data_IF_063994398974
#
_entry.id   IF_063994398974
#
_cell.length_a   1.000
_cell.length_b   1.000
_cell.length_c   1.000
_cell.angle_alpha   90.00
_cell.angle_beta   90.00
_cell.angle_gamma   90.00
#
_symmetry.space_group_name_H-M   'P 1'
#
loop_
_entity.id
_entity.type
_entity.pdbx_description
1 polymer ?
#
# COMPACT_ATOMS: atom_id res chain seq x y z
N UNK A 1 -11.86 -2.81 -22.36
CA UNK A 1 -12.36 -2.00 -21.80
C UNK A 1 -11.94 -0.41 -21.84
N UNK A 2 -12.50 0.59 -21.46
CA UNK A 2 -12.24 2.29 -21.08
C UNK A 2 -13.00 3.04 -20.09
N UNK A 3 -12.72 4.04 -20.29
CA UNK A 3 -13.14 5.48 -19.21
C UNK A 3 -14.60 5.58 -19.87
N UNK A 4 -15.37 5.87 -18.80
CA UNK A 4 -16.87 6.22 -19.70
C UNK A 4 -16.15 7.95 -20.46
N UNK A 5 -16.65 7.57 -22.02
CA UNK A 5 -16.34 8.59 -23.00
C UNK A 5 -15.31 8.18 -23.71
N UNK A 6 -14.56 7.36 -23.72
CA UNK A 6 -13.10 6.57 -24.16
C UNK A 6 -14.32 5.67 -25.01
N UNK A 7 -13.08 5.43 -26.20
CA UNK A 7 -13.26 4.36 -27.23
C UNK A 7 -12.53 2.59 -26.55
N UNK A 8 -13.16 2.03 -26.40
CA UNK A 8 -12.60 0.96 -26.35
C UNK A 8 -11.42 0.04 -27.01
N UNK A 9 -10.33 -0.30 -26.62
CA UNK A 9 -9.19 -0.71 -27.23
C UNK A 9 -9.28 -1.83 -27.97
N UNK A 10 -9.36 -2.65 -28.82
CA UNK A 10 -9.50 -3.88 -30.04
C UNK A 10 -8.66 -4.60 -30.31
N UNK A 11 -8.38 -5.38 -30.90
CA UNK A 11 -7.28 -5.97 -31.44
C UNK A 11 -5.73 -6.74 -30.74
N UNK A 12 -5.70 -5.74 -29.99
CA UNK A 12 -4.40 -6.62 -29.30
C UNK A 12 -4.41 -7.61 -28.55
N UNK A 13 -5.52 -8.07 -27.77
CA UNK A 13 -5.60 -9.57 -27.27
C UNK A 13 -5.94 -10.60 -28.53
N UNK A 14 -6.40 -10.26 -29.67
CA UNK A 14 -6.79 -11.21 -30.44
C UNK A 14 -4.97 -11.43 -31.59
N UNK A 15 -4.66 -10.60 -31.56
CA UNK A 15 -3.00 -10.58 -32.01
C UNK A 15 -2.67 -11.20 -31.24
N UNK A 16 -2.63 -10.78 -29.77
CA UNK A 16 -1.44 -11.69 -28.56
C UNK A 16 -2.15 -13.27 -28.58
N UNK A 17 -3.72 -13.99 -29.11
CA UNK A 17 -4.24 -14.91 -29.07
C UNK A 17 -3.50 -15.67 -30.35
N UNK A 18 -3.76 -15.23 -31.41
CA UNK A 18 -3.10 -15.65 -32.28
C UNK A 18 -1.49 -16.14 -32.62
N UNK A 19 -0.60 -15.90 -31.96
CA UNK A 19 0.48 -16.34 -31.47
C UNK A 19 0.87 -17.34 -29.93
N UNK A 20 -0.50 -17.66 -29.75
CA UNK A 20 -0.73 -18.65 -28.82
C UNK A 20 -0.79 -18.38 -26.85
N UNK A 21 -0.85 -16.96 -27.10
CA UNK A 21 -0.94 -16.72 -25.58
C UNK A 21 -2.41 -16.91 -25.11
N UNK A 22 -2.61 -17.78 -24.33
CA UNK A 22 -4.22 -17.96 -23.36
C UNK A 22 -4.58 -16.39 -22.59
N UNK A 23 -5.61 -16.18 -22.68
CA UNK A 23 -6.19 -14.81 -22.07
C UNK A 23 -7.37 -15.18 -21.12
N UNK A 24 -7.89 -14.03 -20.55
CA UNK A 24 -9.16 -14.12 -19.66
C UNK A 24 -10.00 -13.00 -19.68
N UNK A 25 -10.89 -13.25 -18.69
CA UNK A 25 -11.76 -11.84 -18.52
C UNK A 25 -12.28 -12.11 -16.87
N UNK A 26 -11.35 -10.11 -16.69
CA UNK A 26 -11.96 -9.73 -15.48
C UNK A 26 -12.71 -8.47 -15.56
N UNK A 27 -13.02 -7.96 -14.08
CA UNK A 27 -14.17 -6.47 -14.42
C UNK A 27 -13.61 -6.19 -12.89
N UNK A 28 -13.86 -4.86 -13.03
CA UNK A 28 -13.95 -3.95 -12.10
C UNK A 28 -14.94 -2.43 -11.86
N UNK A 29 -14.99 -1.97 -10.54
CA UNK A 29 -16.08 -0.64 -10.83
C UNK A 29 -15.67 0.50 -10.18
N UNK A 30 -15.89 1.63 -10.76
CA UNK A 30 -15.60 2.96 -10.57
C UNK A 30 -17.00 3.48 -9.62
N UNK A 31 -16.78 4.45 -8.91
CA UNK A 31 -17.63 4.73 -8.52
C UNK A 31 -17.78 6.70 -8.89
N UNK A 32 -19.55 7.00 -8.65
CA UNK A 32 -19.21 8.47 -9.25
C UNK A 32 -18.64 9.56 -8.55
N UNK A 33 -18.01 10.69 -9.48
CA UNK A 33 -17.87 11.47 -9.01
C UNK A 33 -18.51 12.55 -9.09
N UNK A 34 -18.32 13.54 -7.78
CA UNK A 34 -19.30 14.38 -7.36
C UNK A 34 -18.47 15.92 -7.23
N UNK A 35 -19.41 16.74 -7.05
CA UNK A 35 -19.08 17.53 -7.01
C UNK A 35 -18.97 18.43 -5.41
N UNK A 36 -17.93 18.34 -4.82
CA UNK A 36 -17.39 19.07 -3.38
C UNK A 36 -18.17 20.38 -3.17
N UNK A 37 -18.56 21.31 -3.96
CA UNK A 37 -19.41 22.31 -4.18
C UNK A 37 -21.30 21.88 -4.00
N UNK A 38 -21.38 21.13 -3.49
CA UNK A 38 -22.39 20.89 -3.52
C UNK A 38 -23.22 19.39 -2.51
N UNK A 39 -21.89 19.53 -1.80
CA UNK A 39 -21.32 18.58 -0.33
C UNK A 39 -21.90 19.21 0.95
N UNK A 40 -22.43 18.76 1.84
CA UNK A 40 -22.22 19.98 3.07
C UNK A 40 -21.52 19.35 3.95
N UNK A 41 -20.48 19.53 4.35
CA UNK A 41 -19.39 18.48 4.45
C UNK A 41 -19.27 19.49 6.28
N UNK A 42 -20.28 20.38 6.63
CA UNK A 42 -20.47 20.89 8.21
C UNK A 42 -20.86 19.66 8.60
N UNK A 43 -21.52 18.78 8.26
CA UNK A 43 -22.38 17.60 8.71
C UNK A 43 -21.74 16.38 8.51
N UNK A 44 -20.77 16.37 7.99
CA UNK A 44 -19.93 15.46 8.29
C UNK A 44 -18.59 14.59 8.81
N UNK A 45 -18.04 13.54 9.10
CA UNK A 45 -17.36 13.40 10.00
C UNK A 45 -15.99 13.45 9.43
N UNK A 46 -14.94 14.79 9.51
CA UNK A 46 -13.62 14.65 8.68
C UNK A 46 -13.11 13.31 9.11
N UNK A 47 -11.92 12.74 8.37
CA UNK A 47 -11.08 12.03 8.79
C UNK A 47 -9.51 12.27 8.27
N UNK A 48 -8.83 13.01 9.30
CA UNK A 48 -7.57 13.45 8.60
C UNK A 48 -6.67 12.65 9.01
N UNK A 49 -5.31 13.12 8.34
CA UNK A 49 -3.81 12.23 8.09
C UNK A 49 -3.33 12.36 9.62
N UNK A 50 -1.87 12.01 9.64
CA UNK A 50 -1.39 12.02 10.99
C UNK A 50 -0.95 12.83 10.89
N UNK A 51 -0.77 13.89 11.84
CA UNK A 51 -0.12 15.06 12.87
C UNK A 51 1.34 15.18 12.68
N UNK A 52 2.23 13.56 12.53
CA UNK A 52 3.43 14.24 11.61
C UNK A 52 3.73 12.80 10.76
N UNK A 53 2.93 13.73 9.55
CA UNK A 53 3.61 12.27 8.61
C UNK A 53 4.83 12.33 7.88
N UNK A 54 5.24 10.54 8.14
CA UNK A 54 6.60 10.50 7.42
C UNK A 54 6.53 10.66 6.15
N UNK A 55 7.22 10.60 5.45
CA UNK A 55 7.36 10.82 3.73
C UNK A 55 7.58 9.38 3.30
N UNK A 56 7.25 9.41 2.23
CA UNK A 56 7.43 8.22 1.35
C UNK A 56 8.26 7.74 0.66
N UNK A 57 9.49 8.27 1.18
CA UNK A 57 11.04 8.32 0.54
C UNK A 57 11.81 8.52 1.15
N UNK A 58 13.15 7.40 0.81
CA UNK A 58 14.47 7.57 1.78
C UNK A 58 15.43 9.04 1.25
N UNK A 59 15.47 9.53 -0.13
CA UNK A 59 15.65 10.47 -0.39
C UNK A 59 15.68 11.90 0.68
N UNK A 60 16.41 12.33 0.85
CA UNK A 60 17.11 13.54 1.70
C UNK A 60 16.48 14.75 1.29
N UNK A 61 15.98 14.82 -0.08
CA UNK A 61 15.28 16.31 -0.69
C UNK A 61 14.04 15.90 -0.61
N UNK A 62 13.59 14.71 -0.52
CA UNK A 62 12.14 14.95 -0.22
C UNK A 62 11.54 14.88 1.07
N UNK A 63 10.99 15.75 1.16
CA UNK A 63 10.00 16.62 2.67
C UNK A 63 8.75 15.85 2.68
N UNK A 64 8.19 15.66 4.48
CA UNK A 64 6.64 15.35 4.58
C UNK A 64 5.83 16.45 3.81
N UNK A 65 4.91 16.12 3.91
CA UNK A 65 3.39 16.91 3.39
C UNK A 65 2.98 17.55 4.52
N UNK A 66 2.97 18.54 4.44
CA UNK A 66 2.67 19.88 5.50
C UNK A 66 1.04 20.15 5.72
N UNK A 67 0.51 20.02 4.65
CA UNK A 67 -0.80 20.11 4.26
C UNK A 67 -1.80 19.42 3.33
N UNK A 68 -2.64 18.75 4.54
CA UNK A 68 -3.12 17.05 4.12
C UNK A 68 -4.77 17.54 3.82
N UNK A 69 -5.17 16.69 3.02
CA UNK A 69 -6.54 17.29 2.39
C UNK A 69 -7.45 15.73 3.69
N UNK A 70 -8.20 16.33 3.99
CA UNK A 70 -9.04 15.22 5.23
C UNK A 70 -10.03 14.51 4.19
N UNK A 71 -10.32 13.10 4.15
CA UNK A 71 -11.56 12.37 3.73
C UNK A 71 -12.68 12.58 4.62
N UNK A 72 -13.60 12.43 4.35
CA UNK A 72 -15.20 12.73 5.51
C UNK A 72 -15.60 11.09 4.89
N UNK A 73 -16.09 10.73 5.98
CA UNK A 73 -16.90 9.45 6.87
C UNK A 73 -18.07 9.79 6.60
N UNK A 74 -19.12 8.96 5.41
CA UNK A 74 -20.87 8.81 4.99
C UNK A 74 -20.82 7.44 4.78
N UNK A 75 -22.59 7.22 4.97
CA UNK A 75 -22.84 6.15 5.24
C UNK A 75 -24.26 5.97 4.52
N UNK A 76 -24.58 4.73 3.57
CA UNK A 76 -25.70 4.22 3.34
C UNK A 76 -26.64 4.28 4.36
N UNK A 77 -27.93 4.34 3.88
CA UNK A 77 -28.87 3.45 4.73
C UNK A 77 -29.85 2.42 4.32
N UNK A 78 -30.96 2.46 4.87
CA UNK A 78 -31.84 1.38 4.54
C UNK A 78 -32.30 1.54 3.04
N UNK A 79 -33.40 3.32 3.32
CA UNK A 79 -33.45 4.24 2.07
C UNK A 79 -32.51 3.63 0.95
N UNK A 80 -31.62 4.22 0.84
CA UNK A 80 -30.65 4.23 0.38
C UNK A 80 -30.46 3.06 -0.39
N UNK A 81 -30.03 1.69 0.12
CA UNK A 81 -30.34 0.43 0.11
C UNK A 81 -31.71 -0.23 -0.79
N UNK A 82 -32.54 0.36 -0.45
CA UNK A 82 -33.96 -0.29 -1.46
C UNK A 82 -34.02 0.76 -2.24
N UNK A 83 -33.34 1.82 -2.79
CA UNK A 83 -33.98 2.67 -3.97
C UNK A 83 -32.23 1.80 -4.87
N UNK A 84 -31.24 1.35 -4.54
CA UNK A 84 -30.44 0.35 -4.85
C UNK A 84 -30.77 -0.51 -5.55
N UNK A 85 -31.75 -1.38 -4.94
CA UNK A 85 -32.17 -2.65 -5.06
C UNK A 85 -33.10 -2.43 -6.36
N UNK A 86 -33.89 -1.62 -6.43
CA UNK A 86 -34.25 -1.56 -7.75
C UNK A 86 -33.95 -1.55 -9.15
N UNK A 87 -32.80 -1.17 -9.21
CA UNK A 87 -31.87 -1.55 -10.65
C UNK A 87 -31.35 -2.62 -10.42
N UNK A 88 -31.05 -3.63 -9.77
CA UNK A 88 -30.59 -5.23 -10.10
C UNK A 88 -30.81 -5.88 -11.32
N UNK A 89 -31.90 -5.63 -11.57
CA UNK A 89 -32.57 -6.32 -12.16
C UNK A 89 -31.34 -5.40 -13.96
N UNK A 90 -31.45 -4.79 -13.88
CA UNK A 90 -30.81 -3.71 -14.75
C UNK A 90 -29.43 -3.29 -14.90
N UNK A 91 -28.58 -4.63 -14.28
CA UNK A 91 -27.20 -4.05 -13.39
C UNK A 91 -26.06 -5.15 -14.06
N UNK A 92 -25.78 -4.19 -15.31
CA UNK A 92 -24.77 -5.27 -16.06
C UNK A 92 -23.93 -6.53 -15.41
N UNK A 93 -23.68 -6.37 -14.06
CA UNK A 93 -22.86 -7.37 -13.16
C UNK A 93 -24.50 -8.17 -13.09
N UNK A 94 -25.40 -8.09 -13.06
CA UNK A 94 -26.22 -9.14 -12.26
C UNK A 94 -27.20 -9.60 -13.88
N UNK A 95 -27.09 -9.25 -14.92
CA UNK A 95 -28.16 -9.89 -15.82
C UNK A 95 -27.35 -10.30 -17.21
N UNK A 96 -25.94 -10.86 -16.55
CA UNK A 96 -25.12 -11.34 -17.59
C UNK A 96 -24.44 -10.72 -18.76
N UNK A 97 -24.64 -9.44 -18.67
CA UNK A 97 -23.98 -8.24 -20.03
C UNK A 97 -22.17 -7.96 -19.39
N UNK A 98 -21.97 -8.52 -18.63
CA UNK A 98 -20.64 -8.74 -17.84
C UNK A 98 -20.11 -10.22 -17.23
N UNK A 99 -19.67 -10.75 -17.86
CA UNK A 99 -19.17 -11.89 -17.32
C UNK A 99 -17.67 -12.10 -16.53
N UNK A 100 -17.00 -10.95 -16.46
CA UNK A 100 -15.52 -11.20 -15.50
C UNK A 100 -16.00 -11.03 -14.47
N UNK A 101 -14.75 -11.69 -14.17
CA UNK A 101 -14.74 -12.09 -12.31
C UNK A 101 -14.20 -10.69 -11.67
N UNK A 102 -15.06 -9.94 -10.64
CA UNK A 102 -14.48 -8.94 -10.22
C UNK A 102 -13.53 -8.93 -8.71
N UNK A 103 -12.56 -8.35 -8.29
CA UNK A 103 -12.00 -8.00 -6.74
C UNK A 103 -12.88 -8.27 -5.76
N UNK A 104 -12.74 -9.53 -5.10
CA UNK A 104 -13.50 -9.85 -3.40
C UNK A 104 -13.07 -8.15 -2.94
N UNK A 105 -12.12 -7.83 -2.90
CA UNK A 105 -11.49 -6.82 -1.51
C UNK A 105 -12.35 -5.06 -1.81
N UNK A 106 -12.97 -5.08 -2.81
CA UNK A 106 -13.32 -3.67 -3.64
C UNK A 106 -14.60 -4.46 -4.42
N UNK A 107 -15.88 -5.02 -3.71
CA UNK A 107 -16.87 -5.45 -4.11
C UNK A 107 -17.82 -3.68 -4.82
N UNK A 108 -18.58 -4.06 -5.62
CA UNK A 108 -19.77 -3.08 -6.18
C UNK A 108 -20.39 -2.75 -4.74
N UNK A 109 -21.20 -1.84 -4.58
CA UNK A 109 -22.32 -1.50 -3.84
C UNK A 109 -23.22 -3.03 -3.94
N UNK A 110 -23.48 -3.15 -5.35
CA UNK A 110 -24.30 -4.15 -5.25
C UNK A 110 -24.50 -5.33 -4.72
N UNK A 111 -23.12 -5.78 -5.22
CA UNK A 111 -22.46 -6.83 -4.12
C UNK A 111 -22.04 -6.76 -2.80
N UNK A 112 -22.15 -5.94 -2.16
CA UNK A 112 -22.47 -5.75 -0.98
C UNK A 112 -23.49 -5.72 -0.57
N UNK A 113 -24.60 -5.46 -1.13
CA UNK A 113 -26.31 -5.31 -0.99
C UNK A 113 -25.95 -6.56 -0.81
N UNK A 114 -25.58 -7.20 -1.61
CA UNK A 114 -26.08 -8.68 -2.04
C UNK A 114 -25.41 -9.80 -0.37
N UNK A 115 -24.76 -9.46 -1.06
CA UNK A 115 -23.40 -10.27 0.24
C UNK A 115 -23.88 -10.54 1.72
N UNK A 116 -24.02 -8.61 2.07
CA UNK A 116 -24.40 -8.45 3.41
C UNK A 116 -25.90 -7.74 3.55
N UNK A 117 -26.76 -8.56 2.85
CA UNK A 117 -27.91 -8.04 2.64
C UNK A 117 -28.83 -7.91 4.14
N UNK A 118 -27.73 -8.03 5.75
CA UNK A 118 -28.45 -7.80 6.82
C UNK A 118 -28.30 -6.72 7.67
N UNK A 119 -27.37 -5.92 6.82
CA UNK A 119 -26.79 -4.55 6.93
C UNK A 119 -27.32 -3.39 6.53
N UNK A 120 -27.88 -2.64 7.44
CA UNK A 120 -28.58 -1.64 7.15
C UNK A 120 -27.66 -0.57 7.03
N UNK A 121 -26.55 -0.48 6.97
CA UNK A 121 -25.66 0.77 6.27
C UNK A 121 -24.58 0.11 6.06
N UNK A 122 -23.89 0.46 5.23
CA UNK A 122 -22.07 0.50 4.79
C UNK A 122 -21.39 2.01 4.68
N UNK A 123 -20.16 2.03 5.72
CA UNK A 123 -19.22 2.97 5.55
C UNK A 123 -18.58 2.97 4.33
N UNK A 124 -18.72 4.27 3.59
CA UNK A 124 -17.82 5.08 2.38
C UNK A 124 -17.08 6.33 3.12
N UNK A 125 -15.96 5.77 1.57
CA UNK A 125 -15.26 7.52 2.20
C UNK A 125 -15.28 8.51 0.83
N UNK A 126 -15.56 9.53 1.17
CA UNK A 126 -15.63 10.24 0.56
C UNK A 126 -14.05 11.08 0.21
N UNK A 127 -13.48 11.20 -0.97
CA UNK A 127 -11.88 11.18 -1.04
C UNK A 127 -11.89 12.27 -2.03
N UNK A 128 -11.37 13.51 -2.03
CA UNK A 128 -10.67 14.66 -2.74
C UNK A 128 -9.75 14.06 -3.72
N UNK A 129 -9.87 14.40 -5.23
CA UNK A 129 -9.14 13.42 -6.31
C UNK A 129 -7.65 14.38 -6.32
N UNK A 130 -7.48 15.89 -5.82
CA UNK A 130 -6.95 16.39 -5.69
C UNK A 130 -6.87 17.60 -4.95
N UNK A 131 -5.69 18.50 -4.82
CA UNK A 131 -5.78 20.19 -4.58
C UNK A 131 -6.38 21.33 -4.86
N UNK A 132 -5.93 20.68 -6.54
CA UNK A 132 -6.41 22.07 -7.45
C UNK A 132 -8.16 21.46 -8.54
N UNK A 133 -8.96 20.62 -7.70
CA UNK A 133 -10.20 20.01 -8.59
C UNK A 133 -11.35 20.18 -7.07
N UNK A 134 -12.86 20.13 -7.60
CA UNK A 134 -13.66 20.37 -6.55
C UNK A 134 -14.32 18.54 -7.03
N UNK A 135 -13.73 17.76 -7.95
CA UNK A 135 -14.02 16.59 -7.83
C UNK A 135 -13.33 15.88 -6.71
N UNK A 136 -14.57 14.96 -5.99
CA UNK A 136 -14.59 13.99 -5.34
C UNK A 136 -14.57 12.64 -5.51
N UNK A 137 -14.05 11.75 -4.89
CA UNK A 137 -14.30 10.23 -5.47
C UNK A 137 -15.04 9.74 -4.03
N UNK A 138 -15.97 8.67 -4.25
CA UNK A 138 -16.84 7.87 -3.53
C UNK A 138 -16.28 6.84 -3.56
N UNK A 139 -15.46 6.49 -2.38
CA UNK A 139 -14.75 4.91 -2.10
C UNK A 139 -15.57 4.47 -1.39
N UNK A 140 -15.81 3.03 -1.91
CA UNK A 140 -16.90 1.95 -1.33
C UNK A 140 -18.34 2.17 -2.58
N UNK A 141 -18.84 3.02 -2.90
CA UNK A 141 -19.96 2.86 -3.56
C UNK A 141 -19.59 2.85 -5.21
N UNK A 142 -18.94 1.90 -5.64
CA UNK A 142 -18.61 1.57 -6.92
C UNK A 142 -19.96 1.11 -7.41
N UNK A 143 -20.33 1.29 -8.82
CA UNK A 143 -21.94 0.93 -8.76
C UNK A 143 -21.81 0.59 -10.45
N UNK A 144 -22.69 -0.17 -10.96
CA UNK A 144 -22.94 -0.57 -12.58
C UNK A 144 -24.61 0.07 -12.76
N UNK A 145 -25.14 0.70 -11.91
CA UNK A 145 -26.78 0.72 -12.08
C UNK A 145 -26.82 1.74 -12.60
N UNK A 146 -28.20 1.88 -13.46
CA UNK A 146 -28.22 3.07 -13.92
C UNK A 146 -28.70 4.22 -13.34
N UNK A 147 -28.15 5.31 -14.21
CA UNK A 147 -28.01 6.77 -13.59
C UNK A 147 -28.99 7.00 -12.79
N UNK A 148 -30.07 6.99 -12.74
CA UNK A 148 -31.42 7.68 -12.41
C UNK A 148 -31.31 6.96 -10.83
N UNK A 149 -31.18 5.39 -11.09
CA UNK A 149 -30.96 5.02 -9.84
C UNK A 149 -29.86 5.14 -8.95
N UNK A 150 -28.31 6.20 -9.23
CA UNK A 150 -27.12 6.27 -8.46
C UNK A 150 -27.86 7.45 -8.18
N UNK A 151 -28.39 8.24 -8.52
CA UNK A 151 -28.90 9.57 -8.59
C UNK A 151 -29.67 9.49 -7.43
N UNK A 152 -30.85 8.96 -7.23
CA UNK A 152 -31.87 8.87 -6.47
C UNK A 152 -31.23 8.02 -5.32
N UNK A 153 -30.33 7.25 -4.88
CA UNK A 153 -29.65 6.64 -3.89
C UNK A 153 -28.45 7.66 -3.47
N UNK A 154 -27.68 8.25 -4.10
CA UNK A 154 -26.86 9.23 -3.87
C UNK A 154 -27.68 10.45 -2.90
N UNK A 155 -28.12 11.25 -3.26
CA UNK A 155 -29.12 12.36 -3.03
C UNK A 155 -30.08 11.84 -1.57
N UNK A 156 -29.64 10.26 -1.20
CA UNK A 156 -30.88 9.87 0.06
C UNK A 156 -29.72 9.72 1.44
N UNK A 157 -28.20 9.76 0.98
CA UNK A 157 -26.96 9.96 1.79
C UNK A 157 -26.97 11.50 2.40
N UNK A 158 -26.90 11.64 3.34
CA UNK A 158 -26.52 12.60 4.65
C UNK A 158 -25.85 13.08 4.11
N UNK A 159 -26.01 15.05 3.79
CA UNK A 159 -25.01 15.75 3.58
C UNK A 159 -24.68 15.56 1.80
N UNK A 160 -25.61 14.70 1.20
CA UNK A 160 -25.57 15.12 0.03
C UNK A 160 -27.22 15.21 -0.99
N UNK A 161 -27.82 16.24 -0.47
CA UNK A 161 -29.49 16.41 -0.38
C UNK A 161 -29.42 17.54 -1.36
N UNK A 162 -28.40 18.09 -1.86
CA UNK A 162 -28.39 19.07 -3.57
C UNK A 162 -27.22 18.32 -4.11
N UNK A 163 -26.51 17.44 -3.99
CA UNK A 163 -25.74 16.70 -4.70
C UNK A 163 -25.90 16.96 -6.22
N UNK A 164 -24.88 17.18 -6.79
CA UNK A 164 -24.10 17.60 -8.06
C UNK A 164 -23.11 16.04 -8.61
N UNK A 165 -23.48 15.58 -9.36
CA UNK A 165 -22.85 14.34 -9.96
C UNK A 165 -22.23 14.90 -11.45
N UNK A 166 -20.79 14.73 -11.65
CA UNK A 166 -20.23 15.27 -12.77
C UNK A 166 -19.93 14.14 -13.59
N UNK A 167 -20.02 12.91 -13.02
CA UNK A 167 -19.73 11.32 -13.99
C UNK A 167 -21.06 10.09 -12.97
N UNK A 168 -21.22 9.49 -13.66
CA UNK A 168 -21.83 8.23 -12.69
C UNK A 168 -20.71 6.89 -12.31
N UNK A 169 -21.09 6.51 -11.56
CA UNK A 169 -20.31 5.26 -11.40
C UNK A 169 -20.50 4.33 -12.54
N UNK A 170 -19.54 3.29 -13.03
CA UNK A 170 -19.73 2.32 -13.79
C UNK A 170 -18.77 1.10 -13.36
N UNK A 171 -19.13 0.12 -14.11
CA UNK A 171 -18.28 -1.12 -14.52
C UNK A 171 -17.59 -0.90 -15.46
N UNK A 172 -16.01 -1.99 -15.75
CA UNK A 172 -15.39 -2.11 -16.80
C UNK A 172 -15.19 -3.77 -16.73
N UNK A 173 -14.93 -4.27 -17.96
CA UNK A 173 -14.48 -5.38 -18.42
C UNK A 173 -13.44 -5.01 -19.00
N UNK A 174 -12.49 -6.12 -18.49
CA UNK A 174 -10.89 -5.73 -19.40
C UNK A 174 -10.38 -7.30 -19.60
N UNK A 175 -9.57 -7.45 -20.38
CA UNK A 175 -8.88 -8.84 -20.89
C UNK A 175 -7.70 -8.62 -19.81
N UNK A 176 -7.44 -9.78 -19.53
CA UNK A 176 -5.87 -10.56 -19.16
C UNK A 176 -5.62 -11.68 -19.80
N UNK A 177 -3.89 -11.51 -19.22
CA UNK A 177 -3.30 -12.79 -19.83
C UNK A 177 -2.58 -13.55 -18.69
N UNK A 178 -3.31 -14.67 -18.18
CA UNK A 178 -2.63 -15.53 -17.00
C UNK A 178 -1.48 -15.45 -17.21
N UNK A 179 -0.78 -14.98 -15.57
CA UNK A 179 0.69 -14.49 -15.55
C UNK A 179 1.53 -15.64 -15.15
N UNK A 180 1.08 -16.91 -15.24
CA UNK A 180 1.88 -18.26 -15.50
C UNK A 180 2.02 -18.26 -16.69
N UNK A 181 2.12 -17.59 -18.08
CA UNK A 181 2.85 -17.20 -18.98
C UNK A 181 4.21 -16.18 -19.31
N UNK A 182 4.41 -15.72 -17.15
CA UNK A 182 5.76 -14.92 -17.59
C UNK A 182 6.66 -16.10 -16.86
N UNK A 183 7.88 -15.60 -16.67
CA UNK A 183 9.49 -15.46 -16.27
C UNK A 183 9.23 -14.72 -15.04
N UNK A 184 9.57 -15.08 -14.01
CA UNK A 184 9.81 -14.25 -12.70
C UNK A 184 10.24 -12.52 -12.62
N UNK A 185 11.14 -12.65 -14.31
CA UNK A 185 11.85 -11.14 -14.97
C UNK A 185 10.48 -10.67 -15.38
N UNK A 186 9.19 -11.00 -15.44
CA UNK A 186 8.30 -10.56 -16.22
C UNK A 186 8.15 -10.41 -17.29
N UNK A 187 9.17 -11.34 -18.15
CA UNK A 187 9.29 -11.55 -19.85
C UNK A 187 8.55 -12.67 -20.08
N UNK A 188 7.68 -12.74 -21.04
CA UNK A 188 6.93 -13.78 -21.83
C UNK A 188 7.73 -15.04 -22.09
N UNK A 189 7.48 -16.02 -21.79
CA UNK A 189 8.02 -17.33 -22.56
C UNK A 189 7.59 -17.87 -23.80
N UNK A 190 6.42 -16.91 -24.30
CA UNK A 190 6.68 -17.43 -25.90
C UNK A 190 7.36 -16.22 -26.66
N UNK A 191 7.68 -15.08 -26.14
CA UNK A 191 7.88 -14.52 -27.10
C UNK A 191 8.66 -13.43 -26.33
N UNK A 192 10.37 -13.49 -26.73
CA UNK A 192 11.48 -13.13 -26.03
C UNK A 192 11.20 -11.56 -26.44
N UNK A 193 12.10 -10.39 -25.11
CA UNK A 193 11.84 -9.07 -25.26
C UNK A 193 10.33 -8.60 -24.99
N UNK A 194 9.49 -9.31 -24.67
CA UNK A 194 7.91 -8.87 -24.85
C UNK A 194 7.74 -8.68 -23.03
N UNK A 195 7.87 -8.17 -22.69
CA UNK A 195 7.54 -7.93 -20.96
C UNK A 195 5.51 -8.05 -20.41
N UNK A 196 4.83 -7.90 -19.50
CA UNK A 196 3.87 -7.75 -19.04
C UNK A 196 4.01 -7.24 -17.61
N UNK A 197 3.15 -5.77 -17.86
CA UNK A 197 3.08 -5.31 -16.48
C UNK A 197 1.83 -4.63 -16.16
N UNK A 198 1.26 -4.83 -14.82
CA UNK A 198 0.26 -4.23 -14.28
C UNK A 198 -1.47 -4.91 -14.74
N UNK A 199 -2.56 -4.41 -14.68
CA UNK A 199 -3.70 -5.26 -15.28
C UNK A 199 -3.90 -6.19 -15.59
N UNK A 200 -2.63 -6.22 -17.04
CA UNK A 200 -2.64 -6.93 -17.94
C UNK A 200 -2.30 -8.42 -17.62
N UNK A 201 -1.99 -8.21 -16.38
CA UNK A 201 -0.98 -10.02 -15.52
C UNK A 201 -2.29 -10.24 -14.50
N UNK A 202 -3.61 -9.84 -14.84
CA UNK A 202 -4.33 -9.85 -13.64
C UNK A 202 -4.82 -9.06 -12.10
N UNK A 203 -3.50 -8.46 -12.38
CA UNK A 203 -3.67 -7.32 -11.10
C UNK A 203 -4.57 -6.44 -11.05
N UNK A 204 -4.95 -5.46 -9.65
CA UNK A 204 -6.11 -4.33 -9.94
C UNK A 204 -4.93 -3.57 -8.44
N UNK A 205 -4.89 -2.36 -8.55
CA UNK A 205 -4.35 -1.20 -7.94
C UNK A 205 -3.10 -0.96 -8.73
N UNK A 206 -2.57 0.48 -8.18
CA UNK A 206 -2.04 1.48 -8.62
C UNK A 206 -0.35 0.69 -8.35
N UNK A 207 -0.03 0.54 -6.76
CA UNK A 207 1.56 -0.16 -6.50
C UNK A 207 1.34 -1.39 -7.10
N UNK A 208 0.57 -2.16 -7.32
CA UNK A 208 0.73 -3.94 -7.91
C UNK A 208 1.70 -3.32 -9.25
N UNK A 209 1.04 -2.37 -10.10
CA UNK A 209 0.80 -2.39 -11.49
C UNK A 209 2.49 -1.19 -11.81
N UNK A 210 2.86 -0.07 -10.65
CA UNK A 210 3.68 0.28 -10.39
C UNK A 210 5.34 -0.72 -10.16
N UNK A 211 5.19 -1.75 -8.91
CA UNK A 211 6.08 -2.74 -8.76
C UNK A 211 6.60 -3.48 -10.28
N UNK A 212 5.22 -3.90 -10.80
CA UNK A 212 5.53 -5.03 -12.21
C UNK A 212 6.20 -3.79 -12.86
N UNK A 213 5.71 -3.02 -13.46
CA UNK A 213 6.71 -1.68 -14.20
C UNK A 213 7.74 -1.71 -14.48
N UNK A 214 8.02 -0.89 -12.87
CA UNK A 214 9.23 -0.58 -12.38
C UNK A 214 10.34 -2.25 -12.84
N UNK A 215 10.11 -3.28 -12.39
CA UNK A 215 10.73 -4.96 -12.41
C UNK A 215 10.44 -4.83 -13.79
N UNK A 216 9.71 -4.85 -15.17
CA UNK A 216 9.62 -5.16 -16.28
C UNK A 216 10.77 -4.48 -16.98
N UNK A 217 10.43 -3.24 -16.77
CA UNK A 217 11.33 -1.95 -17.01
C UNK A 217 12.88 -2.36 -17.13
N UNK A 218 13.68 -2.71 -15.92
CA UNK A 218 15.01 -2.80 -15.31
C UNK A 218 15.25 -4.18 -16.00
N UNK A 219 13.99 -5.47 -16.07
CA UNK A 219 15.01 -6.50 -16.75
C UNK A 219 14.98 -6.41 -18.59
N UNK A 220 13.93 -5.29 -19.11
CA UNK A 220 13.71 -5.38 -20.50
C UNK A 220 15.08 -4.75 -20.75
N UNK A 221 15.71 -3.27 -19.94
CA UNK A 221 17.18 -2.75 -20.29
C UNK A 221 18.39 -3.86 -20.13
N UNK A 222 18.26 -4.20 -18.99
CA UNK A 222 19.19 -5.44 -18.91
C UNK A 222 19.40 -6.48 -19.78
N UNK A 223 18.28 -7.17 -20.32
CA UNK A 223 18.14 -8.08 -21.47
C UNK A 223 18.79 -7.43 -22.80
N UNK A 224 18.48 -6.16 -22.85
CA UNK A 224 19.00 -5.41 -23.91
C UNK A 224 21.24 -5.68 -24.24
N UNK A 225 21.47 -5.61 -22.59
CA UNK A 225 22.94 -5.48 -22.39
C UNK A 225 23.20 -6.81 -22.35
N UNK A 226 22.83 -7.31 -22.30
CA UNK A 226 22.61 -8.95 -22.23
C UNK A 226 23.20 -9.16 -20.56
N UNK A 227 23.02 -9.00 -19.72
CA UNK A 227 22.67 -8.78 -18.23
C UNK A 227 22.01 -9.80 -18.13
N UNK A 228 22.01 -10.57 -16.70
CA UNK A 228 20.90 -11.58 -15.98
C UNK A 228 19.89 -10.45 -15.79
N UNK A 229 18.74 -10.76 -15.81
CA UNK A 229 18.07 -10.50 -14.78
C UNK A 229 17.65 -9.99 -13.60
N UNK A 230 17.14 -9.36 -13.14
CA UNK A 230 16.78 -8.85 -11.58
C UNK A 230 15.18 -9.78 -10.82
N UNK A 231 15.71 -10.49 -9.95
CA UNK A 231 14.48 -11.39 -9.75
C UNK A 231 14.48 -11.16 -7.87
N UNK A 232 13.72 -10.82 -7.79
CA UNK A 232 13.29 -10.45 -5.80
C UNK A 232 12.88 -11.53 -5.29
N UNK A 233 13.58 -12.54 -4.44
CA UNK A 233 13.01 -12.94 -3.68
C UNK A 233 11.68 -12.98 -2.85
N UNK A 234 11.02 -13.96 -2.24
CA UNK A 234 9.87 -13.60 -1.44
C UNK A 234 10.42 -12.89 0.03
N UNK A 235 11.71 -13.45 0.32
CA UNK A 235 12.39 -12.85 1.97
C UNK A 235 12.88 -11.57 1.46
N UNK A 236 12.75 -11.18 0.34
CA UNK A 236 13.37 -10.24 0.24
C UNK A 236 12.60 -8.32 -0.20
N UNK A 237 11.53 -8.57 -0.81
CA UNK A 237 10.69 -7.36 -1.01
C UNK A 237 9.20 -8.03 -1.23
N UNK A 238 8.35 -6.93 -0.97
CA UNK A 238 7.11 -7.43 -1.38
C UNK A 238 6.86 -7.55 -2.81
N UNK A 239 7.12 -6.49 -3.82
CA UNK A 239 7.88 -6.53 -5.28
C UNK A 239 8.16 -8.67 -5.10
N UNK A 240 8.89 -9.15 -5.09
CA UNK A 240 9.24 -10.37 -5.08
C UNK A 240 7.84 -11.06 -4.25
N UNK A 241 7.21 -10.74 -3.61
CA UNK A 241 6.23 -12.16 -3.27
C UNK A 241 4.70 -11.95 -4.44
N UNK A 242 4.67 -10.31 -4.81
CA UNK A 242 4.13 -10.25 -6.03
C UNK A 242 4.06 -10.83 -7.15
N UNK A 243 5.36 -10.84 -7.53
CA UNK A 243 5.51 -11.39 -8.33
C UNK A 243 5.79 -12.87 -8.70
N UNK A 244 6.40 -13.65 -7.70
CA UNK A 244 6.53 -15.29 -7.43
C UNK A 244 5.19 -15.49 -7.33
N UNK A 245 4.23 -14.98 -6.53
CA UNK A 245 2.73 -15.30 -6.37
C UNK A 245 1.68 -15.29 -7.81
N UNK A 246 1.80 -14.56 -8.48
CA UNK A 246 1.89 -13.93 -10.32
C UNK A 246 2.06 -15.46 -11.01
N UNK A 247 3.26 -15.55 -11.02
CA UNK A 247 3.89 -16.84 -11.80
C UNK A 247 3.68 -18.17 -11.53
N UNK A 248 3.81 -17.99 -10.49
CA UNK A 248 3.44 -19.42 -9.79
C UNK A 248 2.33 -19.82 -9.47
N UNK A 249 1.31 -19.41 -8.92
CA UNK A 249 0.28 -19.27 -8.53
C UNK A 249 -1.12 -19.01 -9.77
N UNK A 250 -0.72 -18.16 -10.79
CA UNK A 250 -1.49 -17.61 -11.21
C UNK A 250 -2.77 -16.28 -10.25
N UNK A 251 -4.03 -16.33 -11.23
CA UNK A 251 -4.58 -15.35 -10.87
C UNK A 251 -6.28 -16.23 -10.93
N UNK A 252 -6.99 -16.26 -9.85
CA UNK A 252 -8.51 -16.77 -10.47
C UNK A 252 -9.63 -15.57 -10.00
N UNK A 253 -9.01 -14.51 -9.68
CA UNK A 253 -9.83 -13.17 -9.39
C UNK A 253 -8.84 -12.15 -9.58
N UNK A 254 -9.03 -10.53 -9.69
CA UNK A 254 -7.87 -9.21 -9.81
C UNK A 254 -7.45 -9.81 -8.12
N UNK A 255 -6.03 -9.63 -8.64
CA UNK A 255 -5.16 -10.08 -7.77
C UNK A 255 -4.71 -8.51 -6.79
N UNK A 256 -5.04 -8.55 -5.31
CA UNK A 256 -3.83 -7.41 -4.33
C UNK A 256 -3.07 -8.10 -3.74
N UNK A 257 -1.94 -7.33 -3.60
CA UNK A 257 -1.28 -7.06 -2.40
C UNK A 257 -1.79 -6.95 -1.08
N UNK A 258 -1.43 -8.18 -0.35
CA UNK A 258 -2.05 -7.65 1.04
C UNK A 258 -0.56 -8.38 2.37
N UNK A 259 -0.23 -8.19 3.11
CA UNK A 259 0.81 -7.80 4.32
C UNK A 259 0.18 -9.65 4.83
N UNK A 260 -1.01 -10.18 4.61
CA UNK A 260 -1.20 -11.45 5.07
C UNK A 260 -0.52 -12.48 3.70
N UNK A 261 -0.59 -11.98 2.66
CA UNK A 261 0.42 -12.92 1.03
C UNK A 261 1.98 -13.61 1.80
N UNK A 262 2.73 -12.03 2.58
CA UNK A 262 3.97 -12.34 2.73
C UNK A 262 4.21 -13.52 3.67
N UNK A 263 5.08 -14.40 3.92
CA UNK A 263 5.77 -14.87 4.95
C UNK A 263 6.36 -14.61 5.81
N UNK A 264 7.10 -13.34 5.57
CA UNK A 264 8.57 -13.03 5.85
C UNK A 264 7.87 -11.57 6.43
N UNK A 265 6.81 -10.79 6.26
CA UNK A 265 6.56 -9.64 6.93
C UNK A 265 7.01 -9.14 8.16
N UNK A 266 7.92 -9.88 8.96
CA UNK A 266 8.24 -9.35 10.22
C UNK A 266 9.82 -8.24 9.45
N UNK A 267 10.11 -8.81 8.17
CA UNK A 267 11.72 -8.93 7.53
C UNK A 267 10.93 -7.60 6.46
N UNK A 268 9.41 -7.94 6.17
CA UNK A 268 9.30 -7.14 4.94
C UNK A 268 8.67 -5.75 5.32
N UNK A 269 9.35 -5.49 6.10
CA UNK A 269 8.83 -3.49 6.65
C UNK A 269 9.44 -2.43 5.65
N UNK A 270 8.41 -1.30 6.11
CA UNK A 270 8.61 -0.11 5.50
C UNK A 270 10.23 0.43 5.82
N UNK A 271 10.46 0.98 7.55
CA UNK A 271 11.52 1.03 7.76
C UNK A 271 12.71 0.57 7.16
N UNK A 272 12.84 -1.07 6.98
CA UNK A 272 14.10 -1.22 6.58
C UNK A 272 14.41 -1.64 5.06
N UNK A 273 13.22 -1.15 4.19
CA UNK A 273 13.41 -1.12 2.75
C UNK A 273 14.50 -0.51 1.88
N UNK A 274 15.12 0.61 1.93
CA UNK A 274 16.63 0.64 2.07
C UNK A 274 17.49 0.06 2.36
N UNK A 275 17.42 -0.50 3.68
CA UNK A 275 18.83 -1.92 3.67
C UNK A 275 18.73 -2.84 3.27
N UNK A 276 17.48 -3.16 2.61
CA UNK A 276 17.25 -4.50 1.74
C UNK A 276 17.50 -4.30 0.50
N UNK A 277 17.20 -3.48 -0.35
CA UNK A 277 17.21 -2.53 -1.31
C UNK A 277 17.89 -1.33 -2.30
N UNK A 278 18.41 -0.96 -1.45
CA UNK A 278 19.36 0.09 -1.68
C UNK A 278 20.66 -0.34 -2.18
N UNK A 279 21.27 -0.63 -1.81
CA UNK A 279 22.87 -1.60 -2.63
C UNK A 279 22.43 -2.13 -3.64
N UNK A 280 20.95 -3.26 -3.57
CA UNK A 280 20.95 -3.88 -5.42
C UNK A 280 20.68 -2.19 -5.85
N UNK A 281 19.87 -1.48 -6.08
CA UNK A 281 19.84 -0.48 -6.70
C UNK A 281 20.92 -0.06 -7.26
N UNK A 282 22.10 0.71 -6.28
CA UNK A 282 23.19 0.94 -7.17
C UNK A 282 23.82 0.15 -7.82
N UNK A 283 23.81 -1.18 -7.10
CA UNK A 283 24.38 -1.85 -8.17
C UNK A 283 24.32 -2.35 -9.57
N UNK A 284 22.74 -1.78 -9.88
CA UNK A 284 22.48 -1.79 -11.04
C UNK A 284 22.26 -0.69 -11.81
N UNK A 285 22.45 0.74 -11.09
CA UNK A 285 22.55 2.32 -11.88
C UNK A 285 21.28 2.48 -11.47
N UNK A 286 20.24 2.29 -10.37
CA UNK A 286 19.41 2.96 -10.40
C UNK A 286 19.59 4.19 -9.15
N UNK A 287 20.40 4.02 -8.48
CA UNK A 287 20.60 4.88 -7.27
C UNK A 287 21.78 5.18 -7.67
N UNK A 288 21.82 6.80 -7.07
CA UNK A 288 23.30 7.70 -7.67
C UNK A 288 24.32 7.66 -6.20
N UNK A 289 25.68 7.97 -7.02
CA UNK A 289 26.72 8.10 -5.64
C UNK A 289 25.84 9.08 -4.24
N UNK A 290 25.40 10.10 -4.45
CA UNK A 290 25.09 10.54 -3.79
C UNK A 290 23.83 10.16 -2.90
N UNK A 291 23.44 9.27 -3.47
CA UNK A 291 22.33 8.92 -2.66
C UNK A 291 22.62 7.62 -2.12
N UNK A 292 23.23 6.72 -2.40
CA UNK A 292 23.98 5.61 -1.42
C UNK A 292 25.09 6.16 -0.70
N UNK A 293 25.50 6.81 -0.57
CA UNK A 293 26.51 7.99 0.36
C UNK A 293 25.16 8.17 1.84
N UNK A 294 24.31 8.75 1.25
CA UNK A 294 23.69 9.30 2.25
C UNK A 294 22.54 7.98 2.78
N UNK A 295 22.63 7.00 2.12
CA UNK A 295 22.49 5.50 2.94
C UNK A 295 23.31 4.66 3.66
N UNK A 296 24.06 4.94 3.20
CA UNK A 296 25.30 4.30 4.08
C UNK A 296 25.77 5.24 5.06
N UNK A 297 25.71 6.60 5.50
CA UNK A 297 25.85 7.45 6.37
C UNK A 297 24.77 7.10 7.50
N UNK A 298 23.73 7.14 7.09
CA UNK A 298 22.43 6.51 7.85
C UNK A 298 22.42 5.83 8.76
N UNK A 299 23.01 4.02 7.67
CA UNK A 299 23.14 2.98 8.59
C UNK A 299 24.56 2.85 9.39
N UNK A 300 25.33 3.61 8.89
CA UNK A 300 26.38 3.81 10.02
C UNK A 300 26.16 4.44 11.18
N UNK A 301 25.13 5.52 10.97
CA UNK A 301 24.82 6.29 12.81
C UNK A 301 24.08 5.22 13.32
N UNK A 302 23.31 4.53 12.83
CA UNK A 302 22.39 3.50 13.67
C UNK A 302 23.06 2.11 13.93
N UNK A 303 23.90 1.73 13.31
CA UNK A 303 24.71 0.89 14.16
C UNK A 303 25.53 1.42 15.18
N UNK A 304 26.25 2.53 14.92
CA UNK A 304 26.73 3.10 16.07
C UNK A 304 25.61 3.55 17.19
N UNK A 305 24.99 4.08 16.87
CA UNK A 305 23.73 3.68 18.25
C UNK A 305 23.00 2.43 19.29
N UNK A 306 23.20 1.30 18.25
CA UNK A 306 22.71 0.42 18.87
C UNK A 306 24.11 -0.06 19.18
N UNK A 307 25.44 -0.18 19.09
CA UNK A 307 26.37 -0.60 19.88
C UNK A 307 26.87 -0.40 21.01
N UNK A 308 26.54 1.25 20.78
CA UNK A 308 26.28 2.47 22.29
C UNK A 308 25.42 1.48 22.70
N UNK A 309 23.95 1.16 22.91
CA UNK A 309 23.44 0.84 23.02
C UNK A 309 23.55 -0.51 24.13
N UNK A 310 24.33 -1.39 23.54
CA UNK A 310 24.82 -2.95 23.65
C UNK A 310 26.26 -2.32 24.80
N UNK A 311 26.85 -1.38 24.68
CA UNK A 311 27.87 -1.62 25.62
C UNK A 311 27.71 -0.89 26.55
N UNK A 312 26.17 0.38 26.94
CA UNK A 312 26.19 1.11 27.57
C UNK A 312 25.48 0.86 29.29
N UNK A 313 25.87 0.22 30.01
CA UNK A 313 25.27 0.12 31.35
C UNK A 313 24.51 0.86 32.25
N UNK A 314 23.38 0.72 32.26
CA UNK A 314 22.26 2.00 32.95
C UNK A 314 22.01 1.17 34.49
N UNK A 315 21.57 2.43 35.68
CA UNK A 315 22.07 1.79 37.11
C UNK A 315 20.14 1.85 37.09
N UNK A 316 19.80 1.11 37.98
CA UNK A 316 18.44 1.53 38.60
C UNK A 316 18.38 2.76 39.02
N UNK A 317 18.98 3.18 39.78
CA UNK A 317 18.74 4.79 40.15
C UNK A 317 18.95 5.77 39.22
N UNK A 318 19.35 5.37 38.49
CA UNK A 318 19.58 6.99 37.06
C UNK A 318 18.20 6.43 36.13
N UNK A 319 17.24 5.35 36.10
CA UNK A 319 16.39 5.21 35.39
C UNK A 319 14.72 4.83 35.76
N UNK A 320 14.87 4.15 37.45
CA UNK A 320 13.44 3.93 38.10
C UNK A 320 12.31 4.79 37.93
N UNK A 321 12.59 6.43 38.00
CA UNK A 321 11.71 7.14 38.04
C UNK A 321 11.13 7.77 36.67
N UNK A 322 11.84 7.51 35.94
CA UNK A 322 11.67 7.04 34.16
C UNK A 322 10.59 5.62 33.65
N UNK A 323 11.00 4.77 34.04
CA UNK A 323 10.16 3.85 33.92
C UNK A 323 9.11 3.68 34.56
N UNK A 324 8.90 3.94 35.95
CA UNK A 324 7.97 4.33 36.32
C UNK A 324 6.33 5.19 35.46
N UNK A 325 7.29 6.28 35.00
CA UNK A 325 6.02 7.36 34.34
C UNK A 325 5.84 6.73 33.21
N UNK A 326 6.32 5.28 32.45
CA UNK A 326 5.90 5.15 31.37
C UNK A 326 5.31 4.18 31.23
N UNK A 327 4.88 3.37 32.45
CA UNK A 327 4.23 2.40 32.54
C UNK A 327 5.23 0.60 32.67
N UNK A 328 6.11 1.35 32.97
CA UNK A 328 7.13 0.33 32.61
C UNK A 328 7.80 -0.56 34.23
N UNK A 329 8.00 -1.85 34.24
CA UNK A 329 8.97 -2.30 35.82
C UNK A 329 9.98 -1.55 35.80
N UNK A 330 10.51 -1.21 36.99
CA UNK A 330 11.12 -0.74 37.67
C UNK A 330 12.54 -1.43 37.47
N UNK A 331 13.38 -1.38 37.37
CA UNK A 331 14.93 -2.47 37.17
C UNK A 331 15.35 -2.79 39.26
N UNK A 332 15.70 -3.87 39.32
CA UNK A 332 15.99 -4.32 40.49
C UNK A 332 17.58 -4.41 40.35
N UNK A 333 18.44 -4.21 39.27
CA UNK A 333 19.73 -4.29 39.03
C UNK A 333 20.39 -3.48 37.83
N UNK A 334 21.54 -3.03 37.91
CA UNK A 334 21.95 -2.38 36.40
C UNK A 334 22.20 -3.42 34.97
N UNK A 335 21.10 -3.04 34.15
CA UNK A 335 21.24 -3.61 32.95
C UNK A 335 21.91 -2.65 31.82
N UNK A 336 21.93 -3.21 30.47
CA UNK A 336 22.29 -2.82 29.14
C UNK A 336 21.62 -2.29 28.72
N UNK A 337 21.22 -0.95 28.47
CA UNK A 337 20.46 -0.01 27.51
C UNK A 337 20.12 -0.64 26.42
N UNK A 338 20.36 -1.21 25.80
CA UNK A 338 19.80 -2.07 24.71
C UNK A 338 18.73 -3.03 25.64
N UNK A 339 18.55 -3.58 26.52
CA UNK A 339 17.89 -4.69 27.06
C UNK A 339 16.47 -3.70 27.74
N UNK A 340 16.52 -2.45 28.15
CA UNK A 340 16.14 -1.47 28.46
C UNK A 340 15.38 -0.94 27.15
N UNK A 341 15.39 -0.97 26.16
CA UNK A 341 15.14 -0.25 24.68
C UNK A 341 14.15 -1.14 24.12
N UNK A 342 14.31 -2.54 24.29
CA UNK A 342 13.44 -3.59 23.59
C UNK A 342 12.24 -3.59 24.41
N UNK A 343 11.74 -3.15 25.39
CA UNK A 343 10.28 -2.88 26.07
C UNK A 343 9.46 -1.91 25.41
N UNK A 344 8.29 -1.96 25.27
CA UNK A 344 7.38 -0.91 23.84
C UNK A 344 6.92 -0.15 24.19
N UNK A 345 6.94 0.61 25.77
CA UNK A 345 6.96 1.97 25.89
C UNK A 345 7.87 2.94 26.31
N UNK A 346 9.74 2.33 25.97
CA UNK A 346 10.98 3.03 26.62
C UNK A 346 10.83 3.23 25.03
N UNK A 347 11.35 4.75 24.77
CA UNK A 347 11.84 5.29 23.53
C UNK A 347 13.75 5.94 23.65
N UNK A 348 13.82 5.79 22.79
CA UNK A 348 15.45 6.89 22.29
C UNK A 348 15.37 8.65 22.69
N UNK A 349 14.27 8.66 22.42
CA UNK A 349 14.01 10.31 22.62
C UNK A 349 13.42 10.31 23.68
N UNK A 350 12.78 9.37 25.00
CA UNK A 350 12.39 10.05 26.06
C UNK A 350 13.56 9.95 27.23
N UNK A 351 14.43 8.73 26.35
CA UNK A 351 15.42 8.07 27.65
C UNK A 351 16.86 9.17 27.51
N UNK A 352 17.03 10.13 26.60
CA UNK A 352 17.82 11.00 25.92
C UNK A 352 18.07 11.89 27.11
N UNK A 353 16.21 12.50 27.19
CA UNK A 353 16.65 13.25 28.86
C UNK A 353 16.45 12.95 29.81
N UNK A 354 16.89 11.82 29.94
CA UNK A 354 16.83 10.82 31.66
C UNK A 354 18.48 10.75 31.65
N UNK A 355 18.76 10.29 30.92
CA UNK A 355 20.79 9.64 30.31
C UNK A 355 21.69 10.72 29.57
N UNK A 356 22.05 11.41 30.73
CA UNK A 356 22.89 12.71 30.21
C UNK A 356 24.36 11.93 29.07
N UNK A 357 24.61 10.44 29.48
CA UNK A 357 25.25 9.93 28.54
C UNK A 357 24.81 9.69 27.09
N UNK A 358 23.50 9.06 26.98
CA UNK A 358 22.90 9.11 25.72
C UNK A 358 22.85 10.33 24.80
N UNK A 359 22.41 11.54 25.41
CA UNK A 359 22.21 12.63 24.72
C UNK A 359 23.82 12.78 24.24
N UNK A 360 24.52 13.13 25.44
CA UNK A 360 25.93 13.16 24.97
C UNK A 360 26.36 11.99 23.17
N UNK A 361 26.26 11.48 23.41
CA UNK A 361 26.41 10.37 22.43
C UNK A 361 25.86 10.46 21.36
N UNK A 362 24.43 11.18 21.16
CA UNK A 362 23.86 11.01 20.31
C UNK A 362 24.26 12.99 19.56
N UNK A 363 24.34 13.45 20.32
CA UNK A 363 25.37 14.95 20.14
C UNK A 363 26.47 15.28 19.81
N UNK A 364 27.35 14.32 20.35
CA UNK A 364 28.87 14.02 19.72
C UNK A 364 28.73 13.52 18.60
N UNK A 365 28.14 13.08 17.89
CA UNK A 365 27.84 11.81 16.33
C UNK A 365 26.92 12.75 15.67
N UNK A 366 26.40 13.45 15.72
CA UNK A 366 25.01 13.80 15.09
C UNK A 366 24.31 13.16 14.64
N UNK A 367 23.37 12.22 15.63
CA UNK A 367 23.04 10.86 15.32
C UNK A 367 21.62 11.82 14.79
N UNK A 368 21.09 11.52 13.64
CA UNK A 368 19.77 12.10 12.81
C UNK A 368 18.68 11.70 13.78
N UNK A 369 17.45 12.20 13.91
CA UNK A 369 16.27 11.34 14.12
C UNK A 369 15.54 10.39 13.51
N UNK A 370 15.90 10.48 11.95
CA UNK A 370 15.59 8.90 11.42
C UNK A 370 16.72 7.65 11.47
N UNK A 371 18.15 7.93 12.30
CA UNK A 371 18.71 6.86 12.39
C UNK A 371 18.38 6.71 14.09
N UNK A 372 17.75 8.08 14.37
CA UNK A 372 17.48 7.08 15.91
C UNK A 372 15.80 6.32 16.14
N UNK A 373 14.89 6.59 15.00
CA UNK A 373 13.89 5.86 14.97
C UNK A 373 13.99 4.64 14.47
N UNK A 374 14.81 4.33 13.63
CA UNK A 374 15.49 3.23 12.51
C UNK A 374 16.29 2.26 13.75
N UNK A 375 17.09 2.14 14.80
CA UNK A 375 17.86 2.16 15.33
C UNK A 375 16.83 1.03 16.60
N UNK A 376 15.73 2.21 17.14
CA UNK A 376 14.77 1.58 18.01
C UNK A 376 14.02 0.71 17.61
N UNK A 377 13.62 0.86 15.99
CA UNK A 377 12.64 -0.14 15.58
C UNK A 377 13.19 -1.63 15.68
N UNK A 378 14.84 -1.44 15.00
CA UNK A 378 16.02 -2.57 15.28
C UNK A 378 15.95 -3.50 16.12
N UNK A 379 16.28 -2.76 17.41
CA UNK A 379 16.09 -3.01 18.57
C UNK A 379 15.20 -4.24 19.36
N UNK A 380 13.58 -3.31 18.96
CA UNK A 380 12.56 -3.63 19.28
C UNK A 380 12.12 -5.43 18.51
N UNK A 381 12.29 -4.99 17.17
CA UNK A 381 11.89 -6.18 16.01
C UNK A 381 12.86 -7.47 16.43
N UNK A 382 14.12 -7.19 17.51
CA UNK A 382 15.63 -8.43 16.76
C UNK A 382 14.57 -9.71 17.19
N UNK A 383 14.24 -9.90 18.36
CA UNK A 383 13.90 -10.84 18.89
C UNK A 383 13.00 -11.69 17.77
N UNK A 384 12.01 -10.99 17.31
CA UNK A 384 10.44 -11.47 16.46
C UNK A 384 11.52 -12.02 15.01
N UNK A 385 12.50 -11.01 14.66
CA UNK A 385 13.30 -11.46 13.33
C UNK A 385 13.81 -13.14 13.20
N UNK A 386 14.71 -13.07 14.28
CA UNK A 386 15.33 -14.49 14.80
C UNK A 386 14.40 -15.75 15.16
N UNK A 387 13.50 -15.25 15.22
CA UNK A 387 12.24 -16.55 16.02
C UNK A 387 11.48 -16.71 14.30
N UNK A 388 11.33 -16.01 13.42
CA UNK A 388 10.50 -16.06 11.86
C UNK A 388 11.78 -16.99 11.38
N UNK A 389 13.21 -16.42 10.96
CA UNK A 389 14.06 -17.35 11.11
C UNK A 389 14.36 -18.66 10.79
N UNK A 390 14.20 -18.83 12.34
CA UNK A 390 14.57 -20.16 13.15
C UNK A 390 13.27 -21.09 12.74
N UNK A 391 11.58 -20.73 12.69
CA UNK A 391 11.17 -21.14 12.36
C UNK A 391 10.08 -21.56 11.16
N UNK A 392 10.40 -20.89 9.66
CA UNK A 392 10.09 -21.11 8.62
C UNK A 392 10.98 -21.62 8.07
N UNK A 393 10.72 -22.66 6.74
CA UNK A 393 11.57 -23.51 6.24
C UNK A 393 11.86 -22.48 5.39
#
# INVERSE_FOLDING_TARGET
GGRAGDAASHGITESLRAIGFETGRMKTGTPARLDARTIDFEILEPQYGDENPAKFSFSPETKPIKEQLPCFLVYTSKEVHDILRTGFDRSPLFNGTICGIGPRYCPSIEDKLRTFADKDQHQLFLEPEGSSTNEYYLNGFSSSLPWEVQWKALHKIRGFEDLHIFRPGYAIEYDYFPPTQLHHSLETKLVSGLYFAGQVNGTTGYEEAAAQGLIAGINAHRAMKGESPVVLKRDEAYIGVLIDDLVTKGVDEPYRMFTSRAEYRILLRQDNADIRLTPLGYKIGLISQKQYDHFTKKNTLVESLISFAREQSVKAAEINDYLKSVDSEPLSQGRKLYDILMRNNVTFDSLQNTLPKLRKFIEANEITPEAIEEAEIQIKYKGSVSYTHLTLP
#
